data_IF_571165690809
#
_entry.id   IF_571165690809
#
_cell.length_a   1.000
_cell.length_b   1.000
_cell.length_c   1.000
_cell.angle_alpha   90.00
_cell.angle_beta   90.00
_cell.angle_gamma   90.00
#
_symmetry.space_group_name_H-M   'P 1'
#
loop_
_entity.id
_entity.type
_entity.pdbx_description
1 polymer ?
#
# COMPACT_ATOMS: atom_id res chain seq x y z
N UNK A 1 4.73 -16.64 -5.94
CA UNK A 1 4.03 -15.54 -5.11
C UNK A 1 4.89 -14.29 -6.30
N UNK A 2 4.39 -13.75 -6.69
CA UNK A 2 5.02 -12.71 -7.43
C UNK A 2 6.48 -11.93 -7.23
N UNK A 3 6.08 -11.33 -6.19
CA UNK A 3 7.85 -11.00 -5.17
C UNK A 3 8.94 -12.39 -4.50
N UNK A 4 8.13 -13.60 -4.27
CA UNK A 4 9.41 -14.61 -3.78
C UNK A 4 9.71 -14.82 -5.69
N UNK A 5 9.10 -14.80 -6.53
CA UNK A 5 9.43 -15.37 -7.85
C UNK A 5 10.46 -14.47 -8.59
N UNK A 6 9.81 -13.28 -8.53
CA UNK A 6 11.12 -12.05 -8.40
C UNK A 6 12.40 -12.06 -7.75
N UNK A 7 12.08 -12.12 -6.71
CA UNK A 7 13.79 -12.29 -6.04
C UNK A 7 14.89 -13.68 -6.28
N UNK A 8 13.92 -14.90 -6.48
CA UNK A 8 14.33 -16.08 -6.89
C UNK A 8 15.04 -15.99 -7.99
N UNK A 9 14.64 -15.08 -9.50
CA UNK A 9 14.98 -14.68 -10.19
C UNK A 9 16.56 -13.65 -10.35
N UNK A 10 16.27 -12.95 -9.30
CA UNK A 10 17.28 -11.79 -9.28
C UNK A 10 18.15 -12.04 -7.86
N UNK A 11 18.57 -12.73 -7.67
CA UNK A 11 19.37 -13.68 -6.27
C UNK A 11 20.20 -12.40 -5.92
N UNK A 12 20.84 -11.74 -7.02
CA UNK A 12 21.86 -10.53 -6.13
C UNK A 12 21.59 -9.24 -5.79
N UNK A 13 20.22 -9.07 -5.93
CA UNK A 13 19.37 -8.19 -5.31
C UNK A 13 19.46 -7.82 -3.88
N UNK A 14 20.04 -6.40 -3.41
CA UNK A 14 20.44 -6.09 -2.24
C UNK A 14 19.17 -5.27 -1.64
N UNK A 15 18.45 -4.78 -2.61
CA UNK A 15 17.25 -3.89 -2.26
C UNK A 15 16.05 -4.92 -1.96
N UNK A 16 15.39 -5.18 -0.89
CA UNK A 16 13.86 -5.93 -0.84
C UNK A 16 13.13 -4.97 -0.70
N UNK A 17 11.73 -5.05 -1.17
CA UNK A 17 10.47 -4.62 -0.85
C UNK A 17 10.17 -5.77 0.54
N UNK A 18 9.35 -5.26 1.56
CA UNK A 18 8.53 -5.28 2.42
C UNK A 18 7.27 -5.12 2.33
N UNK A 19 6.43 -6.27 2.20
CA UNK A 19 5.11 -5.83 2.15
C UNK A 19 4.11 -5.71 3.58
N UNK A 20 3.27 -4.80 3.75
CA UNK A 20 2.18 -4.19 4.91
C UNK A 20 1.25 -4.60 4.90
N UNK A 21 0.47 -5.11 5.05
CA UNK A 21 -0.91 -5.51 4.72
C UNK A 21 -1.80 -5.31 5.58
N UNK A 22 -2.71 -4.82 5.09
CA UNK A 22 -4.27 -4.45 6.08
C UNK A 22 -5.09 -4.51 5.62
N UNK A 23 -6.35 -5.25 6.40
CA UNK A 23 -7.58 -5.61 5.73
C UNK A 23 -8.63 -4.24 6.00
N UNK A 24 -9.13 -3.50 4.60
CA UNK A 24 -10.19 -2.92 4.74
C UNK A 24 -11.46 -3.38 5.34
N UNK A 25 -11.48 -4.80 4.92
CA UNK A 25 -12.88 -5.19 5.17
C UNK A 25 -13.70 -4.70 4.07
N UNK A 26 -13.42 -4.30 2.89
CA UNK A 26 -14.21 -3.78 1.53
C UNK A 26 -14.55 -2.43 1.69
N UNK A 27 -14.65 -1.99 3.17
CA UNK A 27 -15.16 -0.71 3.62
C UNK A 27 -13.91 0.75 3.17
N UNK A 28 -14.68 2.24 2.96
CA UNK A 28 -13.54 3.12 2.37
C UNK A 28 -12.81 3.75 4.09
N UNK A 29 -13.44 4.10 5.10
CA UNK A 29 -13.35 4.80 6.31
C UNK A 29 -12.44 3.24 6.85
N UNK A 30 -12.13 2.52 7.24
CA UNK A 30 -11.55 0.92 7.23
C UNK A 30 -10.37 1.12 6.46
N UNK A 31 -10.43 1.47 5.18
CA UNK A 31 -8.94 1.48 4.57
C UNK A 31 -8.52 2.90 4.67
N UNK A 32 -9.10 3.83 4.66
CA UNK A 32 -8.28 5.39 5.18
C UNK A 32 -7.60 5.23 6.14
N UNK A 33 -8.15 4.59 7.31
CA UNK A 33 -7.69 4.24 8.43
C UNK A 33 -6.14 3.86 8.63
N UNK A 34 -6.52 2.48 7.93
CA UNK A 34 -5.24 1.32 7.39
C UNK A 34 -4.10 2.13 7.02
N UNK A 35 -4.53 2.90 5.85
CA UNK A 35 -3.29 3.73 5.23
C UNK A 35 -2.82 4.77 6.16
N UNK A 36 -3.61 5.56 6.94
CA UNK A 36 -2.83 6.27 7.82
C UNK A 36 -1.90 5.59 8.76
N UNK A 37 -2.84 4.28 9.42
CA UNK A 37 -2.16 3.63 10.14
C UNK A 37 -0.17 2.86 9.76
N UNK A 38 -0.46 3.02 8.56
CA UNK A 38 0.89 2.32 7.87
C UNK A 38 1.58 3.42 7.06
N UNK A 39 1.11 4.79 7.51
CA UNK A 39 2.09 5.99 6.67
C UNK A 39 2.46 6.34 8.05
N UNK A 40 1.81 6.48 9.18
CA UNK A 40 2.18 7.04 10.28
C UNK A 40 3.19 6.62 11.59
N UNK A 41 2.75 5.31 11.62
CA UNK A 41 3.11 4.21 12.40
C UNK A 41 4.34 2.96 11.88
N UNK A 42 4.23 2.78 10.39
CA UNK A 42 5.26 1.99 9.97
C UNK A 42 6.01 2.70 9.11
N UNK A 43 5.84 3.60 8.70
CA UNK A 43 6.45 4.67 7.78
C UNK A 43 6.90 4.21 6.32
N UNK A 44 5.53 3.62 5.63
CA UNK A 44 6.21 3.23 4.39
C UNK A 44 5.93 4.14 3.15
N UNK A 45 6.97 3.37 2.21
CA UNK A 45 6.82 4.78 1.19
C UNK A 45 6.11 4.98 -0.23
N UNK A 46 5.14 3.53 0.04
CA UNK A 46 4.14 3.61 -0.90
C UNK A 46 3.14 2.97 -0.44
N UNK A 47 1.59 2.95 -1.16
CA UNK A 47 0.82 2.34 -0.89
C UNK A 47 -0.15 2.08 -1.95
N UNK A 48 -0.01 0.47 -1.92
CA UNK A 48 -0.63 -0.42 -2.77
C UNK A 48 -1.90 -1.11 -2.54
N UNK A 49 -3.15 -0.42 -3.21
CA UNK A 49 -4.42 -1.04 -2.75
C UNK A 49 -5.75 -0.43 -3.25
N UNK A 50 -6.76 -0.70 -2.53
CA UNK A 50 -8.49 -0.36 -3.22
C UNK A 50 -8.38 -1.33 -3.81
N UNK A 51 -9.52 -2.23 -2.90
CA UNK A 51 -10.22 -3.13 -4.12
C UNK A 51 -11.88 -2.82 -3.99
N UNK A 52 -12.08 -1.42 -3.84
CA UNK A 52 -13.43 -1.02 -4.24
C UNK A 52 -13.17 0.42 -5.19
N UNK A 53 -13.86 0.86 -5.73
CA UNK A 53 -14.01 2.17 -5.91
C UNK A 53 -14.23 3.24 -5.03
N UNK A 54 -15.13 2.98 -3.91
CA UNK A 54 -15.13 3.89 -2.74
C UNK A 54 -14.04 4.02 -2.07
N UNK A 55 -13.46 3.01 -1.88
CA UNK A 55 -11.78 2.85 -1.06
C UNK A 55 -11.01 3.32 -2.00
N UNK A 56 -10.63 3.18 -3.41
CA UNK A 56 -10.06 4.09 -4.55
C UNK A 56 -10.31 6.02 -4.06
N UNK A 57 -11.40 5.91 -4.44
CA UNK A 57 -11.49 7.28 -4.53
C UNK A 57 -10.80 8.28 -3.01
N UNK A 58 -11.44 7.55 -2.38
CA UNK A 58 -10.92 8.09 -0.59
C UNK A 58 -9.60 7.83 -0.19
N UNK A 59 -8.79 7.51 -0.33
CA UNK A 59 -7.40 6.82 -0.68
C UNK A 59 -6.50 7.95 -1.29
N UNK A 60 -7.33 8.11 -3.08
CA UNK A 60 -6.56 9.28 -3.59
C UNK A 60 -6.30 10.78 -2.61
N UNK A 61 -7.36 10.80 -2.22
CA UNK A 61 -7.42 12.31 -2.02
C UNK A 61 -6.56 12.23 -0.45
N UNK A 62 -6.20 11.16 0.01
CA UNK A 62 -5.07 10.93 1.10
C UNK A 62 -4.17 11.33 0.60
N UNK A 63 -3.54 10.41 -0.79
CA UNK A 63 -2.55 10.35 -1.85
C UNK A 63 -1.77 11.84 -1.76
N UNK A 64 -2.79 12.47 -2.94
CA UNK A 64 -2.61 14.04 -2.92
C UNK A 64 -1.95 14.86 -1.70
N UNK A 65 -2.39 14.96 -0.50
CA UNK A 65 -2.36 15.33 0.40
C UNK A 65 -0.73 14.58 0.96
N UNK A 66 -0.43 13.35 1.63
CA UNK A 66 0.80 12.97 2.04
C UNK A 66 1.69 13.14 0.96
N UNK A 67 1.87 13.35 -0.25
CA UNK A 67 2.62 13.54 -2.01
C UNK A 67 3.64 12.32 -1.65
N UNK A 68 2.74 10.94 -1.05
CA UNK A 68 3.57 9.62 -2.04
C UNK A 68 2.74 8.88 -2.60
N UNK A 69 3.16 7.99 -2.84
CA UNK A 69 2.80 7.10 -4.29
C UNK A 69 1.73 6.32 -4.16
N UNK A 70 0.46 6.48 -4.79
CA UNK A 70 -0.49 5.74 -4.43
C UNK A 70 -0.96 4.68 -5.54
N UNK A 71 -0.59 3.43 -5.57
CA UNK A 71 -1.28 2.86 -6.64
C UNK A 71 -2.75 2.18 -6.29
N UNK A 72 -3.32 2.40 -7.07
CA UNK A 72 -5.22 2.48 -6.65
C UNK A 72 -6.13 1.78 -7.67
#
# INVERSE_FOLDING_TARGET
MALSDFYHLHDNYSTKVVLHSKDSKGEPLPALSAALGLLENIKVESIIGAQTRAEANLLAELGEVAMLPFVL
#
